data_IF_719975858458
#
_entry.id   IF_719975858458
#
_cell.length_a   1.000
_cell.length_b   1.000
_cell.length_c   1.000
_cell.angle_alpha   90.00
_cell.angle_beta   90.00
_cell.angle_gamma   90.00
#
_symmetry.space_group_name_H-M   'P 1'
#
loop_
_entity.id
_entity.type
_entity.pdbx_description
1 polymer ?
#
# COMPACT_ATOMS: atom_id res chain seq x y z
N UNK A 1 -3.81 15.44 4.87
CA UNK A 1 -3.30 15.39 5.84
C UNK A 1 -4.13 15.85 7.02
N UNK A 2 -4.64 14.89 8.04
CA UNK A 2 -5.05 15.03 9.43
C UNK A 2 -4.07 15.07 10.69
N UNK A 3 -4.78 15.64 11.43
CA UNK A 3 -4.46 15.59 12.82
C UNK A 3 -4.82 14.35 13.71
N UNK A 4 -3.06 13.96 13.92
CA UNK A 4 -3.31 12.72 14.67
C UNK A 4 -2.21 12.86 15.73
N UNK A 5 -2.55 13.32 16.93
CA UNK A 5 -1.82 13.51 18.02
C UNK A 5 -0.58 12.26 18.02
N UNK A 6 -1.05 10.96 17.92
CA UNK A 6 -0.02 10.02 18.61
C UNK A 6 1.33 9.94 17.19
N UNK A 7 0.47 10.01 15.99
CA UNK A 7 1.27 9.70 14.60
C UNK A 7 2.23 11.10 14.44
N UNK A 8 1.91 12.16 15.24
CA UNK A 8 2.55 13.46 15.02
C UNK A 8 3.66 13.34 16.04
N UNK A 9 3.25 12.42 17.56
CA UNK A 9 4.18 12.57 18.14
C UNK A 9 5.25 11.27 18.28
N UNK A 10 4.79 10.26 17.19
CA UNK A 10 6.07 9.31 16.62
C UNK A 10 7.05 9.85 15.55
N UNK A 11 6.30 10.85 14.84
CA UNK A 11 7.15 11.33 13.21
C UNK A 11 8.09 12.27 13.68
N UNK A 12 7.40 13.00 14.98
CA UNK A 12 8.64 14.39 16.00
C UNK A 12 10.23 13.13 16.18
N UNK A 13 9.42 12.51 17.53
CA UNK A 13 10.44 11.85 17.55
C UNK A 13 11.32 10.64 16.97
N UNK A 14 11.01 10.19 16.04
CA UNK A 14 11.78 10.02 15.24
C UNK A 14 12.63 10.76 13.89
N UNK A 15 12.12 12.17 13.76
CA UNK A 15 12.68 13.15 12.68
C UNK A 15 13.83 13.71 13.74
N UNK A 16 13.60 14.57 15.15
CA UNK A 16 14.66 14.12 16.01
C UNK A 16 15.74 13.37 16.44
N UNK A 17 15.12 11.89 16.87
CA UNK A 17 16.34 10.99 16.60
C UNK A 17 17.49 10.51 15.34
N UNK A 18 16.50 11.06 14.40
CA UNK A 18 17.66 11.17 12.78
C UNK A 18 18.61 12.40 12.71
N UNK A 19 17.73 13.69 13.18
CA UNK A 19 18.81 14.78 12.82
C UNK A 19 20.11 14.18 14.18
N UNK A 20 20.16 13.81 15.27
CA UNK A 20 20.90 13.12 15.90
C UNK A 20 21.97 12.14 15.91
N UNK A 21 21.39 11.24 15.00
CA UNK A 21 22.43 10.44 14.23
C UNK A 21 23.34 10.73 12.93
N UNK A 22 22.51 11.90 12.76
CA UNK A 22 23.02 12.32 11.57
C UNK A 22 24.41 13.40 11.72
N UNK A 23 24.29 14.14 12.51
CA UNK A 23 25.04 15.08 12.79
C UNK A 23 26.72 14.48 12.54
N UNK A 24 27.42 15.48 12.19
CA UNK A 24 28.75 15.09 12.13
C UNK A 24 29.80 14.69 13.11
N UNK A 25 29.49 15.39 14.65
CA UNK A 25 29.92 15.24 15.75
C UNK A 25 29.38 14.26 16.43
N UNK A 26 28.47 13.39 16.10
CA UNK A 26 27.80 12.19 16.52
C UNK A 26 28.24 11.24 16.97
N UNK A 27 29.95 10.46 16.49
CA UNK A 27 30.42 9.54 16.68
C UNK A 27 31.29 10.39 18.15
N UNK A 28 31.28 11.59 17.96
CA UNK A 28 32.53 11.88 19.30
C UNK A 28 31.51 11.72 20.91
N UNK A 29 30.17 11.52 20.64
CA UNK A 29 29.36 11.47 21.82
C UNK A 29 28.76 10.08 22.35
N UNK A 30 29.67 8.91 21.46
CA UNK A 30 28.90 7.77 21.68
C UNK A 30 27.71 7.29 21.35
N UNK A 31 26.93 8.30 21.16
CA UNK A 31 25.57 8.04 20.88
C UNK A 31 25.16 7.36 19.57
N UNK A 32 25.98 6.73 18.57
CA UNK A 32 25.76 6.09 17.56
C UNK A 32 25.39 4.66 17.47
N UNK A 33 25.44 3.78 19.08
CA UNK A 33 25.64 2.41 18.43
C UNK A 33 23.94 1.94 19.20
N UNK A 34 23.40 2.15 20.10
CA UNK A 34 22.53 2.05 20.70
C UNK A 34 21.14 1.63 19.94
N UNK A 35 20.82 2.64 19.01
CA UNK A 35 20.00 2.43 18.11
C UNK A 35 19.62 2.19 16.50
N UNK A 36 20.92 1.75 16.31
CA UNK A 36 20.65 1.29 15.22
C UNK A 36 20.32 0.08 14.89
N UNK A 37 20.06 -1.13 16.40
CA UNK A 37 19.86 -2.14 16.50
C UNK A 37 18.55 -2.76 16.72
N UNK A 38 17.62 -1.15 16.85
CA UNK A 38 16.25 -1.32 16.59
C UNK A 38 15.81 -0.85 15.60
N UNK A 39 15.66 -0.10 14.31
CA UNK A 39 15.72 -0.27 13.37
C UNK A 39 16.17 -1.02 12.07
N UNK A 40 17.50 -1.41 12.73
CA UNK A 40 17.67 -2.39 11.97
C UNK A 40 17.36 -3.91 11.99
N UNK A 41 16.43 -4.72 13.02
CA UNK A 41 15.58 -5.55 13.15
C UNK A 41 15.04 -5.99 12.41
N UNK A 42 13.82 -5.00 11.44
CA UNK A 42 13.11 -5.44 10.28
C UNK A 42 13.37 -4.78 8.86
N UNK A 43 14.62 -4.31 9.00
CA UNK A 43 14.90 -3.51 7.54
C UNK A 43 15.58 -4.77 6.69
N UNK A 44 15.69 -4.99 5.64
CA UNK A 44 16.01 -6.09 4.64
C UNK A 44 17.78 -5.07 4.34
N UNK A 45 18.34 -5.78 4.20
CA UNK A 45 20.29 -5.52 3.46
C UNK A 45 19.51 -4.42 2.56
N UNK A 46 20.65 -3.25 2.74
CA UNK A 46 20.72 -2.25 1.02
C UNK A 46 21.13 -3.67 0.01
N UNK A 47 22.68 -4.53 0.21
CA UNK A 47 22.96 -5.03 -0.60
C UNK A 47 22.36 -5.98 -1.41
N UNK A 48 21.67 -6.85 -0.18
CA UNK A 48 20.49 -8.12 -0.58
C UNK A 48 19.49 -7.72 -1.59
N UNK A 49 18.96 -6.78 -1.19
CA UNK A 49 17.13 -6.57 -1.70
C UNK A 49 18.05 -5.55 -3.32
N UNK A 50 18.98 -5.34 -3.31
CA UNK A 50 19.99 -4.51 -5.01
C UNK A 50 20.04 -6.06 -5.72
N UNK A 51 20.35 -6.99 -5.14
CA UNK A 51 20.86 -8.37 -5.88
C UNK A 51 19.98 -8.84 -6.05
N UNK A 52 18.74 -8.63 -5.20
CA UNK A 52 17.28 -9.63 -5.74
C UNK A 52 16.40 -8.74 -6.44
N UNK A 53 16.37 -7.58 -6.39
CA UNK A 53 16.02 -6.71 -7.82
C UNK A 53 16.52 -7.22 -9.38
N UNK A 54 17.64 -6.91 -9.31
CA UNK A 54 18.82 -7.24 -10.19
C UNK A 54 18.30 -8.96 -10.81
N UNK A 55 17.88 -10.08 -9.69
CA UNK A 55 17.69 -11.17 -10.41
C UNK A 55 16.36 -11.38 -11.25
N UNK A 56 15.51 -10.75 -10.17
CA UNK A 56 13.99 -10.94 -10.18
C UNK A 56 13.84 -10.30 -11.93
N UNK A 57 14.55 -9.15 -12.21
CA UNK A 57 14.30 -8.86 -13.72
C UNK A 57 15.69 -9.70 -14.49
N UNK A 58 15.97 -9.80 -14.37
CA UNK A 58 16.64 -10.57 -15.17
C UNK A 58 16.18 -11.98 -15.55
N UNK A 59 16.30 -12.38 -14.59
CA UNK A 59 15.28 -13.90 -14.51
C UNK A 59 14.39 -14.73 -14.65
N UNK A 60 13.21 -13.69 -14.14
CA UNK A 60 11.91 -14.12 -13.93
C UNK A 60 11.09 -13.02 -15.02
N UNK A 61 10.53 -14.05 -15.54
CA UNK A 61 9.47 -13.19 -17.06
C UNK A 61 8.12 -13.85 -16.81
N UNK A 62 7.44 -13.22 -15.24
CA UNK A 62 5.70 -14.04 -15.20
C UNK A 62 4.88 -14.43 -16.76
N UNK A 63 4.35 -15.00 -16.73
CA UNK A 63 3.50 -15.25 -17.79
C UNK A 63 1.79 -15.55 -17.37
N UNK A 64 1.23 -14.54 -18.13
CA UNK A 64 -0.52 -15.04 -17.98
C UNK A 64 -1.04 -16.26 -17.95
N UNK A 65 -0.73 -16.98 -16.73
CA UNK A 65 -1.43 -18.67 -17.18
C UNK A 65 -2.79 -18.56 -16.34
N UNK A 66 -3.75 -19.07 -16.76
CA UNK A 66 -4.82 -19.87 -15.97
C UNK A 66 -5.28 -18.46 -15.24
N UNK A 67 -5.42 -17.22 -15.60
CA UNK A 67 -6.12 -16.73 -14.76
C UNK A 67 -7.57 -16.14 -15.10
N UNK A 68 -8.30 -15.78 -13.96
CA UNK A 68 -9.68 -15.45 -14.16
C UNK A 68 -9.79 -14.14 -14.71
N UNK A 69 -9.85 -14.50 -16.30
CA UNK A 69 -10.11 -13.19 -17.19
C UNK A 69 -11.89 -12.30 -16.84
N UNK A 70 -12.14 -13.36 -16.59
CA UNK A 70 -13.79 -12.61 -15.69
C UNK A 70 -13.61 -11.64 -15.14
N UNK A 71 -12.99 -12.07 -13.81
CA UNK A 71 -12.63 -11.07 -13.08
C UNK A 71 -12.55 -9.41 -13.31
N UNK A 72 -11.47 -9.75 -14.28
CA UNK A 72 -10.84 -8.11 -14.74
C UNK A 72 -11.86 -7.53 -15.27
N UNK A 73 -12.69 -8.43 -16.44
CA UNK A 73 -13.35 -8.14 -17.58
C UNK A 73 -15.01 -7.46 -16.26
N UNK A 74 -15.37 -8.11 -15.17
CA UNK A 74 -16.05 -7.69 -14.45
C UNK A 74 -15.98 -6.50 -13.65
N UNK A 75 -14.49 -6.19 -13.05
CA UNK A 75 -14.16 -5.15 -12.42
C UNK A 75 -14.00 -3.82 -13.42
N UNK A 76 -13.44 -3.89 -14.83
CA UNK A 76 -13.83 -2.40 -15.87
C UNK A 76 -15.05 -2.27 -15.78
N UNK A 77 -15.71 -3.20 -16.28
CA UNK A 77 -17.51 -2.42 -16.51
C UNK A 77 -18.18 -2.29 -15.37
N UNK A 78 -17.81 -2.45 -14.32
CA UNK A 78 -18.61 -1.92 -12.86
C UNK A 78 -18.13 -0.59 -12.71
N UNK A 79 -16.26 -0.53 -12.83
CA UNK A 79 -15.64 0.83 -12.46
C UNK A 79 -16.32 1.56 -14.05
N UNK A 80 -16.49 1.52 -15.00
CA UNK A 80 -16.78 2.20 -16.30
C UNK A 80 -18.07 2.90 -16.05
N UNK A 81 -18.95 1.58 -15.49
CA UNK A 81 -20.49 2.04 -15.41
C UNK A 81 -20.33 3.35 -14.03
N UNK A 82 -19.82 3.28 -13.03
CA UNK A 82 -19.46 4.31 -11.95
C UNK A 82 -19.39 5.34 -12.89
N UNK A 83 -18.17 5.48 -12.96
CA UNK A 83 -17.02 7.10 -13.76
C UNK A 83 -17.98 7.25 -14.91
N UNK A 84 -18.91 7.00 -15.49
CA UNK A 84 -20.01 7.54 -15.71
C UNK A 84 -21.32 8.87 -15.58
N UNK A 85 -21.04 8.44 -13.78
CA UNK A 85 -21.84 9.46 -12.97
C UNK A 85 -20.99 10.74 -13.37
N UNK A 86 -19.63 10.93 -13.87
CA UNK A 86 -18.80 12.14 -13.43
C UNK A 86 -17.56 11.80 -12.60
N UNK A 87 -16.53 12.12 -12.79
CA UNK A 87 -15.68 12.49 -11.72
C UNK A 87 -14.34 11.36 -12.46
N UNK A 88 -14.25 10.56 -13.39
CA UNK A 88 -13.02 10.32 -14.24
C UNK A 88 -13.29 9.25 -15.12
N UNK A 89 -12.55 9.09 -15.98
CA UNK A 89 -12.22 8.54 -17.32
C UNK A 89 -11.60 7.37 -17.09
N UNK A 90 -12.44 5.80 -17.43
CA UNK A 90 -12.20 4.90 -17.36
C UNK A 90 -11.43 4.56 -18.54
N UNK A 91 -10.03 3.86 -19.17
CA UNK A 91 -9.54 3.46 -20.20
C UNK A 91 -9.02 2.39 -20.68
N UNK A 92 -8.78 1.58 -21.42
CA UNK A 92 -8.37 0.44 -21.27
C UNK A 92 -7.06 0.26 -20.52
N UNK A 93 -6.25 1.00 -20.90
CA UNK A 93 -4.73 1.68 -19.99
C UNK A 93 -5.22 1.03 -18.68
N UNK A 94 -6.24 1.19 -17.96
CA UNK A 94 -6.50 0.35 -16.92
C UNK A 94 -5.87 -0.47 -16.46
N UNK A 95 -6.80 -1.72 -17.00
CA UNK A 95 -6.57 -3.22 -17.57
C UNK A 95 -5.13 -3.68 -17.61
N UNK A 96 -4.33 -2.92 -18.72
CA UNK A 96 -3.06 -2.93 -19.06
C UNK A 96 -2.14 -2.83 -17.65
N UNK A 97 -2.93 -1.68 -16.69
CA UNK A 97 -2.31 -1.41 -15.84
C UNK A 97 -2.53 -2.65 -14.74
N UNK A 98 -3.39 -3.24 -14.06
CA UNK A 98 -3.69 -4.26 -13.44
C UNK A 98 -3.19 -5.47 -14.16
N UNK A 99 -2.92 -5.97 -15.01
CA UNK A 99 -2.02 -6.71 -16.03
C UNK A 99 -0.42 -6.75 -15.57
N UNK A 100 0.14 -5.60 -15.62
CA UNK A 100 1.29 -5.01 -15.22
C UNK A 100 1.72 -5.10 -14.00
N UNK A 101 0.73 -5.01 -13.28
CA UNK A 101 0.95 -4.74 -11.75
C UNK A 101 1.07 -6.39 -10.58
N UNK A 102 0.00 -7.67 -11.62
CA UNK A 102 -0.17 -8.98 -11.42
C UNK A 102 1.24 -9.34 -11.41
N UNK A 103 2.20 -8.95 -13.00
CA UNK A 103 3.26 -9.74 -13.28
C UNK A 103 4.34 -8.80 -12.16
N UNK A 104 4.30 -7.62 -12.12
CA UNK A 104 4.89 -7.28 -10.86
C UNK A 104 5.05 -8.05 -9.71
N UNK A 105 4.08 -8.13 -9.33
CA UNK A 105 3.87 -8.94 -8.17
C UNK A 105 4.31 -10.60 -7.69
N UNK A 106 3.93 -10.74 -9.07
CA UNK A 106 4.58 -12.22 -9.20
C UNK A 106 6.00 -12.35 -9.72
N UNK A 107 6.83 -11.17 -10.20
CA UNK A 107 7.99 -11.27 -10.40
C UNK A 107 8.41 -10.87 -8.77
N UNK A 108 8.51 -10.40 -8.15
CA UNK A 108 8.33 -9.76 -6.76
C UNK A 108 8.23 -10.94 -5.64
N UNK A 109 7.64 -12.33 -6.24
CA UNK A 109 7.61 -13.52 -5.77
C UNK A 109 8.61 -14.47 -6.18
N UNK A 110 9.86 -14.13 -7.43
CA UNK A 110 10.07 -14.79 -8.18
C UNK A 110 9.59 -16.25 -8.74
N UNK A 111 7.93 -15.71 -8.98
CA UNK A 111 6.89 -16.61 -9.83
C UNK A 111 7.38 -16.13 -11.37
N UNK A 112 7.02 -17.62 -11.86
CA UNK A 112 6.74 -17.39 -13.61
C UNK A 112 5.32 -17.07 -13.86
N UNK A 113 4.69 -17.70 -12.84
CA UNK A 113 3.39 -17.30 -13.47
C UNK A 113 2.65 -16.61 -12.91
N UNK A 114 1.37 -15.95 -12.89
CA UNK A 114 0.99 -15.12 -12.13
C UNK A 114 -0.60 -15.48 -12.18
N UNK A 115 -0.64 -15.62 -9.87
CA UNK A 115 -1.58 -16.17 -9.23
C UNK A 115 -2.70 -15.39 -9.36
N UNK A 116 -4.32 -15.78 -8.62
CA UNK A 116 -5.54 -14.53 -8.59
C UNK A 116 -5.00 -14.61 -7.68
N UNK A 117 -4.05 -14.43 -6.51
CA UNK A 117 -3.75 -13.29 -5.35
C UNK A 117 -3.14 -12.10 -6.27
N UNK A 118 -2.03 -12.53 -7.23
CA UNK A 118 -1.37 -11.38 -7.36
C UNK A 118 -2.70 -10.20 -8.48
N UNK A 119 -3.49 -10.95 -8.57
CA UNK A 119 -4.95 -10.31 -9.70
C UNK A 119 -5.40 -9.75 -8.75
N UNK A 120 -5.81 -10.30 -7.70
CA UNK A 120 -6.51 -9.46 -6.41
C UNK A 120 -5.69 -8.30 -6.00
N UNK A 121 -4.50 -8.28 -5.67
CA UNK A 121 -3.45 -7.21 -4.91
C UNK A 121 -3.46 -5.96 -6.30
N UNK A 122 -3.55 -6.49 -7.63
CA UNK A 122 -3.37 -5.54 -8.36
C UNK A 122 -4.55 -4.77 -8.18
N UNK A 123 -5.88 -5.56 -8.56
CA UNK A 123 -6.86 -4.68 -8.31
C UNK A 123 -7.25 -3.81 -7.18
N UNK A 124 -6.70 -4.33 -6.32
CA UNK A 124 -7.18 -3.47 -5.06
C UNK A 124 -6.20 -2.50 -4.92
N UNK A 125 -4.72 -2.39 -5.33
CA UNK A 125 -4.29 -1.13 -5.67
C UNK A 125 -4.44 -0.34 -6.92
N UNK A 126 -5.38 -0.84 -7.63
CA UNK A 126 -5.78 0.36 -8.72
C UNK A 126 -7.13 0.56 -8.00
N UNK A 127 -7.77 0.39 -7.57
CA UNK A 127 -9.15 0.90 -7.25
C UNK A 127 -9.08 1.65 -5.99
N UNK A 128 -8.15 1.40 -5.09
CA UNK A 128 -7.41 2.28 -3.81
C UNK A 128 -7.02 3.50 -4.69
N UNK A 129 -6.23 3.61 -5.34
CA UNK A 129 -5.44 4.83 -6.08
C UNK A 129 -6.60 5.41 -7.11
N UNK A 130 -7.65 5.02 -7.99
CA UNK A 130 -8.73 5.82 -8.67
C UNK A 130 -9.83 6.22 -7.77
N UNK A 131 -9.87 5.44 -6.34
CA UNK A 131 -10.77 5.88 -5.18
C UNK A 131 -10.37 7.34 -4.72
N UNK A 132 -9.19 7.34 -4.22
CA UNK A 132 -8.40 8.25 -3.42
C UNK A 132 -8.23 9.62 -4.42
N UNK A 133 -8.58 9.34 -5.66
CA UNK A 133 -8.47 10.52 -6.55
C UNK A 133 -9.59 11.45 -6.65
N UNK A 134 -10.73 10.79 -6.74
CA UNK A 134 -12.16 10.99 -6.85
C UNK A 134 -12.83 12.16 -5.68
N UNK A 135 -13.50 13.06 -5.89
CA UNK A 135 -14.06 14.29 -4.90
C UNK A 135 -15.50 13.11 -4.10
N UNK A 136 -14.83 13.65 -2.86
CA UNK A 136 -15.73 12.68 -1.07
C UNK A 136 -16.72 12.19 -1.36
N UNK A 137 -17.85 12.73 -2.18
CA UNK A 137 -19.20 12.05 -2.26
C UNK A 137 -18.98 11.25 -3.42
N UNK A 138 -18.42 11.17 -4.17
CA UNK A 138 -17.97 10.04 -5.06
C UNK A 138 -16.97 8.83 -4.41
N UNK A 139 -16.00 9.24 -3.70
CA UNK A 139 -14.79 8.24 -3.28
C UNK A 139 -15.83 7.55 -2.20
N UNK A 140 -16.55 8.07 -1.18
CA UNK A 140 -17.72 6.99 -0.12
C UNK A 140 -18.48 5.94 -0.84
N UNK A 141 -19.01 6.39 -1.78
CA UNK A 141 -19.58 5.71 -2.90
C UNK A 141 -19.24 4.47 -3.59
N UNK A 142 -18.14 5.00 -4.18
CA UNK A 142 -17.23 3.72 -4.85
C UNK A 142 -16.53 2.67 -4.00
N UNK A 143 -16.13 3.46 -2.59
CA UNK A 143 -15.74 2.30 -1.56
C UNK A 143 -16.44 1.21 -1.26
N UNK A 144 -17.49 1.97 -0.66
CA UNK A 144 -18.90 0.76 -0.36
C UNK A 144 -19.32 -0.33 -1.29
N UNK A 145 -19.31 0.31 -3.04
CA UNK A 145 -19.43 -0.75 -4.17
C UNK A 145 -18.03 -1.86 -4.26
N UNK A 146 -16.91 -1.05 -3.97
CA UNK A 146 -15.95 -1.81 -4.46
C UNK A 146 -15.24 -2.28 -3.27
N UNK A 147 -15.90 -2.45 -2.48
CA UNK A 147 -15.21 -2.64 -0.64
C UNK A 147 -15.00 -4.22 -1.00
N UNK A 148 -15.48 -5.22 -1.88
CA UNK A 148 -15.12 -7.10 -2.16
C UNK A 148 -14.01 -6.96 -2.50
N UNK A 149 -13.71 -5.98 -3.44
CA UNK A 149 -12.30 -5.98 -4.05
C UNK A 149 -10.96 -5.42 -3.44
N UNK A 150 -11.26 -4.86 -2.12
CA UNK A 150 -10.37 -3.65 -1.51
C UNK A 150 -9.69 -4.50 -0.61
N UNK A 151 -10.59 -5.97 -0.20
CA UNK A 151 -10.00 -6.52 1.29
C UNK A 151 -9.16 -7.70 0.27
N UNK A 152 -7.59 -6.81 0.21
CA UNK A 152 -6.62 -7.71 0.75
C UNK A 152 -6.54 -8.56 2.65
N UNK A 153 -5.64 -9.33 2.73
CA UNK A 153 -5.70 -9.67 4.21
C UNK A 153 -5.20 -8.92 4.95
N UNK A 154 -6.23 -7.83 5.10
CA UNK A 154 -5.76 -6.87 6.47
C UNK A 154 -5.41 -7.86 7.28
N UNK A 155 -4.27 -7.36 8.19
CA UNK A 155 -4.19 -8.12 9.44
C UNK A 155 -5.23 -8.10 10.38
N UNK A 156 -5.87 -8.93 11.06
CA UNK A 156 -7.02 -8.67 11.76
C UNK A 156 -6.62 -7.47 12.90
N UNK A 157 -5.31 -7.14 13.20
CA UNK A 157 -4.27 -6.26 14.30
C UNK A 157 -4.90 -4.74 13.18
N UNK A 158 -4.49 -4.88 12.37
CA UNK A 158 -4.79 -3.66 11.68
C UNK A 158 -6.13 -2.96 11.76
N UNK A 159 -7.61 -4.15 11.52
CA UNK A 159 -8.56 -3.89 11.49
C UNK A 159 -8.86 -3.47 13.09
N UNK A 160 -8.88 -4.53 13.81
CA UNK A 160 -8.80 -4.04 15.30
C UNK A 160 -8.21 -2.38 15.80
N UNK A 161 -7.02 -2.05 15.39
CA UNK A 161 -6.35 -0.61 15.36
C UNK A 161 -7.66 -0.14 14.64
N UNK A 162 -7.64 -0.07 13.68
CA UNK A 162 -8.68 1.26 13.15
C UNK A 162 -9.94 1.31 14.00
N UNK A 163 -10.58 0.23 14.28
CA UNK A 163 -12.07 0.61 15.26
C UNK A 163 -11.24 1.58 16.57
N UNK A 164 -10.19 0.87 17.31
CA UNK A 164 -10.05 1.48 18.58
C UNK A 164 -9.39 2.96 18.44
N UNK A 165 -8.89 3.23 17.07
CA UNK A 165 -8.72 4.77 17.27
C UNK A 165 -9.76 5.39 16.23
N UNK A 166 -11.01 5.04 15.59
CA UNK A 166 -12.03 5.42 15.91
C UNK A 166 -12.97 5.86 17.19
N UNK A 167 -12.97 4.94 17.81
CA UNK A 167 -13.78 4.56 19.27
C UNK A 167 -12.73 6.20 20.11
N UNK A 168 -11.61 5.89 20.14
CA UNK A 168 -10.66 6.75 20.71
C UNK A 168 -11.08 8.32 20.40
N UNK A 169 -11.04 8.49 18.98
CA UNK A 169 -10.91 9.49 18.57
C UNK A 169 -12.72 10.35 18.78
N UNK A 170 -13.65 8.97 18.84
CA UNK A 170 -15.35 9.97 18.98
C UNK A 170 -15.31 9.97 20.59
N UNK A 171 -14.75 9.47 21.79
CA UNK A 171 -14.28 9.38 23.10
C UNK A 171 -13.66 10.78 23.37
N UNK A 172 -13.01 11.51 22.76
CA UNK A 172 -11.92 12.14 23.07
C UNK A 172 -12.68 13.99 22.81
N UNK A 173 -13.53 13.39 21.70
CA UNK A 173 -14.24 14.56 21.06
C UNK A 173 -15.23 14.97 22.02
N UNK A 174 -15.88 13.76 23.18
CA UNK A 174 -16.69 13.74 23.97
C UNK A 174 -16.50 14.10 24.97
N UNK A 175 -15.40 14.45 25.36
CA UNK A 175 -14.58 14.89 26.80
C UNK A 175 -13.91 16.55 26.20
N UNK A 176 -13.61 17.69 25.40
CA UNK A 176 -13.76 18.54 25.05
C UNK A 176 -14.92 19.37 24.78
#
# INVERSE_FOLDING_TARGET
>A
DTVDPIEDERLAEFVVGSHRRLHPRAEELGTAGAMQAAAAKDAIDQTLLRKYIMYARQKVRPVLQDIDQGKITQVYTELRREAAGGGLTIAVRHIESIIRMAEASARMHLRNAVNNDDVNLAISVLLRSVIDSQKYALKNAMEAKFKKYMVASTDTNQLLDFELRRLYAVASHLHT
#
